data_IF_054106467360
#
_entry.id   IF_054106467360
#
_cell.length_a   1.000
_cell.length_b   1.000
_cell.length_c   1.000
_cell.angle_alpha   90.00
_cell.angle_beta   90.00
_cell.angle_gamma   90.00
#
_symmetry.space_group_name_H-M   'P 1'
#
loop_
_entity.id
_entity.type
_entity.pdbx_description
1 polymer ?
#
# COMPACT_ATOMS: atom_id res chain seq x y z
N UNK A 1 16.44 -9.54 -7.35
CA UNK A 1 16.66 -9.45 -6.05
C UNK A 1 15.69 -9.83 -5.33
N UNK A 2 15.77 -10.75 -4.33
CA UNK A 2 14.80 -10.62 -3.24
C UNK A 2 15.06 -10.17 -2.24
N UNK A 3 14.38 -9.00 -1.61
CA UNK A 3 14.77 -8.42 -0.38
C UNK A 3 13.65 -9.31 0.87
N UNK A 4 14.83 -9.40 1.59
CA UNK A 4 14.71 -10.36 2.72
C UNK A 4 13.94 -9.17 3.96
N UNK A 5 12.98 -8.31 4.63
CA UNK A 5 13.20 -8.06 6.11
C UNK A 5 13.93 -8.48 7.25
N UNK A 6 14.93 -8.10 7.87
CA UNK A 6 15.44 -9.03 9.24
C UNK A 6 14.28 -8.82 10.34
N UNK A 7 14.64 -9.55 11.07
CA UNK A 7 13.43 -9.87 12.87
C UNK A 7 12.31 -9.45 11.82
N UNK A 8 11.17 -9.40 12.81
CA UNK A 8 10.01 -9.23 12.80
C UNK A 8 9.48 -7.85 11.61
N UNK A 9 10.05 -7.66 10.86
CA UNK A 9 9.98 -6.35 9.58
C UNK A 9 9.02 -7.08 8.66
N UNK A 10 8.62 -6.22 7.85
CA UNK A 10 7.27 -6.55 7.12
C UNK A 10 7.48 -5.45 5.68
N UNK A 11 7.98 -6.01 4.82
CA UNK A 11 7.62 -5.26 3.13
C UNK A 11 6.55 -5.03 2.73
N UNK A 12 5.62 -4.12 3.13
CA UNK A 12 4.30 -3.57 2.57
C UNK A 12 4.42 -2.79 0.92
N UNK A 13 3.99 -3.18 0.67
CA UNK A 13 3.75 -2.34 -0.97
C UNK A 13 1.93 -1.44 -0.42
N UNK A 14 2.15 0.08 -0.39
CA UNK A 14 1.24 0.97 -0.33
C UNK A 14 0.27 0.18 -1.79
N UNK A 15 -0.85 0.36 -1.40
CA UNK A 15 -1.68 0.30 -2.97
C UNK A 15 -1.59 1.78 -3.08
N UNK A 16 -2.65 1.46 -4.64
CA UNK A 16 -2.18 3.15 -4.81
C UNK A 16 -4.32 3.44 -4.51
N UNK A 17 -4.37 4.72 -3.84
CA UNK A 17 -5.54 5.07 -3.57
C UNK A 17 -6.70 5.16 -4.83
N UNK A 18 -7.88 4.93 -4.15
CA UNK A 18 -9.26 4.90 -5.22
C UNK A 18 -9.17 6.27 -6.14
N UNK A 19 -9.43 5.72 -7.32
CA UNK A 19 -9.51 6.78 -8.38
C UNK A 19 -10.80 7.45 -8.59
N UNK A 20 -11.70 6.81 -7.97
CA UNK A 20 -12.94 6.52 -8.07
C UNK A 20 -14.17 6.34 -6.43
N UNK A 21 -14.93 7.12 -6.31
CA UNK A 21 -15.39 6.95 -4.97
C UNK A 21 -16.91 6.23 -5.29
N UNK A 22 -17.72 5.06 -4.68
CA UNK A 22 -18.54 4.80 -4.31
C UNK A 22 -19.68 5.03 -5.46
N UNK A 23 -19.45 6.81 -5.31
CA UNK A 23 -20.79 7.71 -5.69
C UNK A 23 -19.87 8.22 -7.10
N UNK A 24 -19.33 7.76 -7.95
CA UNK A 24 -18.63 8.09 -9.32
C UNK A 24 -17.91 9.02 -9.35
N UNK A 25 -17.49 10.05 -8.17
CA UNK A 25 -16.63 10.94 -8.06
C UNK A 25 -14.99 11.08 -8.42
N UNK A 26 -14.71 11.58 -9.58
CA UNK A 26 -13.41 10.90 -9.70
C UNK A 26 -12.44 11.84 -8.74
N UNK A 27 -11.47 11.34 -7.80
CA UNK A 27 -10.60 11.65 -6.94
C UNK A 27 -8.89 12.68 -7.78
N UNK A 28 -9.08 13.51 -7.93
CA UNK A 28 -7.88 14.15 -8.20
C UNK A 28 -6.02 13.92 -7.73
N UNK A 29 -5.43 13.51 -8.67
CA UNK A 29 -3.96 12.40 -7.46
C UNK A 29 -3.91 13.55 -6.76
N UNK A 30 -3.85 15.02 -6.55
CA UNK A 30 -3.04 15.48 -5.56
C UNK A 30 -4.32 15.89 -4.09
N UNK A 31 -5.56 15.65 -4.05
CA UNK A 31 -6.43 15.09 -3.18
C UNK A 31 -6.91 14.01 -2.67
N UNK A 32 -5.65 12.76 -3.23
CA UNK A 32 -5.76 11.25 -2.87
C UNK A 32 -5.38 10.88 -1.23
N UNK A 33 -6.02 10.63 -0.56
CA UNK A 33 -5.68 10.50 0.67
C UNK A 33 -4.96 9.18 0.96
N UNK A 34 -3.73 9.31 1.87
CA UNK A 34 -2.24 8.34 1.80
C UNK A 34 -3.06 7.13 2.57
N UNK A 35 -2.87 5.99 1.23
CA UNK A 35 -3.60 4.80 1.63
C UNK A 35 -2.72 4.15 2.80
N UNK A 36 -4.03 4.26 3.81
CA UNK A 36 -3.07 2.95 5.21
C UNK A 36 -3.41 1.15 4.92
N UNK A 37 -3.68 1.26 3.88
CA UNK A 37 -3.86 -0.04 3.06
C UNK A 37 -2.04 -0.62 2.21
N UNK A 38 -2.06 -1.64 2.42
CA UNK A 38 -0.72 -1.97 1.71
C UNK A 38 -1.12 -3.43 1.46
N UNK A 39 -0.35 -4.31 0.23
CA UNK A 39 0.03 -5.75 0.26
C UNK A 39 1.68 -6.22 0.83
N UNK A 40 1.29 -7.15 1.44
CA UNK A 40 2.52 -7.94 1.66
C UNK A 40 3.57 -8.74 0.51
N UNK A 41 4.52 -7.57 0.79
CA UNK A 41 5.59 -8.68 -0.08
C UNK A 41 6.42 -9.73 0.16
N UNK A 42 6.68 -9.34 1.41
CA UNK A 42 7.37 -9.90 1.93
C UNK A 42 7.77 -9.81 3.91
N UNK A 43 7.63 -10.83 4.55
CA UNK A 43 7.47 -10.99 5.77
C UNK A 43 9.14 -11.62 6.33
N UNK A 44 9.95 -11.08 7.37
CA UNK A 44 10.96 -11.92 7.72
C UNK A 44 10.18 -13.33 8.53
N UNK A 45 11.54 -13.49 8.84
CA UNK A 45 11.66 -15.31 9.82
C UNK A 45 11.12 -15.22 11.43
N UNK A 46 10.92 -14.15 11.49
CA UNK A 46 10.34 -14.13 13.09
C UNK A 46 8.99 -13.21 13.40
#
# INVERSE_FOLDING_TARGET
>A
MKFTPLHDRVLVRRMEGDEKTAGGLIIPDNAKEKPAEGEIVSAGAG
#
